data_IF_061267893573
#
_entry.id   IF_061267893573
#
_cell.length_a   1.000
_cell.length_b   1.000
_cell.length_c   1.000
_cell.angle_alpha   90.00
_cell.angle_beta   90.00
_cell.angle_gamma   90.00
#
_symmetry.space_group_name_H-M   'P 1'
#
loop_
_entity.id
_entity.type
_entity.pdbx_description
1 polymer ?
#
# COMPACT_ATOMS: atom_id res chain seq x y z
N UNK A 1 -19.73 -20.02 28.55
CA UNK A 1 -18.64 -20.73 28.02
C UNK A 1 -18.32 -19.52 27.54
N UNK A 2 -16.42 -19.26 28.37
CA UNK A 2 -15.66 -18.36 27.53
C UNK A 2 -15.28 -18.55 26.12
N UNK A 3 -15.10 -18.06 24.95
CA UNK A 3 -14.60 -18.27 23.95
C UNK A 3 -13.33 -17.88 23.72
N UNK A 4 -12.19 -19.31 23.62
CA UNK A 4 -11.28 -19.00 23.94
C UNK A 4 -10.60 -18.00 22.43
N UNK A 5 -10.18 -17.07 22.17
CA UNK A 5 -10.11 -16.30 21.26
C UNK A 5 -8.33 -16.94 20.73
N UNK A 6 -8.23 -16.96 19.62
CA UNK A 6 -6.66 -17.46 19.19
C UNK A 6 -5.77 -16.39 19.25
N UNK A 7 -5.00 -16.64 19.83
CA UNK A 7 -3.81 -15.23 20.12
C UNK A 7 -3.45 -14.22 18.63
N UNK A 8 -3.38 -15.06 17.43
CA UNK A 8 -3.67 -13.92 16.49
C UNK A 8 -4.82 -13.50 16.33
N UNK A 9 -6.04 -13.63 16.60
CA UNK A 9 -7.01 -12.85 16.58
C UNK A 9 -6.31 -11.59 17.78
N UNK A 10 -6.48 -11.92 18.54
CA UNK A 10 -5.77 -11.02 19.62
C UNK A 10 -4.69 -9.91 19.42
N UNK A 11 -3.90 -10.33 18.77
CA UNK A 11 -2.93 -9.53 18.16
C UNK A 11 -3.56 -8.86 17.52
N UNK A 12 -3.86 -9.18 16.65
CA UNK A 12 -4.50 -8.10 15.41
C UNK A 12 -5.37 -7.39 16.02
N UNK A 13 -6.09 -7.63 16.62
CA UNK A 13 -7.36 -6.88 17.81
C UNK A 13 -6.33 -5.95 18.15
N UNK A 14 -5.52 -6.04 18.58
CA UNK A 14 -4.43 -4.99 19.60
C UNK A 14 -3.75 -3.85 18.32
N UNK A 15 -2.78 -4.15 17.43
CA UNK A 15 -2.85 -3.32 16.15
C UNK A 15 -4.05 -2.36 15.86
N UNK A 16 -5.09 -2.82 15.12
CA UNK A 16 -6.53 -2.37 14.43
C UNK A 16 -7.53 -1.60 15.28
N UNK A 17 -8.00 -2.48 15.95
CA UNK A 17 -9.34 -1.85 16.96
C UNK A 17 -9.34 -1.32 18.03
N UNK A 18 -7.95 -1.25 18.63
CA UNK A 18 -7.74 -0.65 19.98
C UNK A 18 -7.88 1.02 19.80
N UNK A 19 -7.33 1.73 19.00
CA UNK A 19 -7.12 3.40 18.52
C UNK A 19 -6.46 3.62 17.77
N UNK A 20 -7.33 4.53 17.06
CA UNK A 20 -6.48 4.95 15.93
C UNK A 20 -5.59 5.34 15.97
N UNK A 21 -4.38 6.03 17.06
CA UNK A 21 -3.03 6.15 17.55
C UNK A 21 -2.60 4.88 16.98
N UNK A 22 -3.32 3.56 17.46
CA UNK A 22 -2.13 2.56 17.53
C UNK A 22 -2.46 2.04 16.10
N UNK A 23 -3.45 1.78 15.51
CA UNK A 23 -3.66 2.26 14.30
C UNK A 23 -2.27 2.85 12.94
N UNK A 24 -2.42 4.00 13.47
CA UNK A 24 -1.77 5.11 12.37
C UNK A 24 -0.06 4.34 13.10
N UNK A 25 0.08 4.40 14.51
CA UNK A 25 1.56 3.88 14.22
C UNK A 25 2.03 2.40 14.02
N UNK A 26 1.02 1.39 13.84
CA UNK A 26 1.29 0.10 13.37
C UNK A 26 1.43 0.14 11.80
N UNK A 27 0.31 0.98 11.18
CA UNK A 27 -0.37 0.33 10.18
C UNK A 27 -0.06 1.71 8.81
N UNK A 28 0.24 2.99 9.64
CA UNK A 28 0.39 4.76 8.77
C UNK A 28 -1.09 5.11 8.34
N UNK A 29 -2.10 4.28 8.85
CA UNK A 29 -3.35 4.92 8.71
C UNK A 29 -4.45 5.02 9.80
N UNK A 30 -5.56 5.44 9.77
CA UNK A 30 -6.45 6.04 10.50
C UNK A 30 -7.51 4.12 10.68
N UNK A 31 -8.28 4.24 11.27
CA UNK A 31 -9.05 2.70 11.38
C UNK A 31 -9.90 2.99 9.93
N UNK A 32 -10.52 3.98 9.79
CA UNK A 32 -11.62 4.32 8.85
C UNK A 32 -11.08 4.08 7.59
N UNK A 33 -9.63 4.95 7.22
CA UNK A 33 -8.76 4.54 5.95
C UNK A 33 -8.87 3.15 5.67
N UNK A 34 -8.42 2.85 6.80
CA UNK A 34 -7.97 0.65 6.91
C UNK A 34 -9.09 0.24 6.61
N UNK A 35 -10.16 0.18 7.28
CA UNK A 35 -11.40 -0.41 6.65
C UNK A 35 -12.00 0.10 5.03
N UNK A 36 -12.38 1.18 4.92
CA UNK A 36 -11.98 1.37 3.37
C UNK A 36 -10.99 0.50 2.35
N UNK A 37 -9.93 0.96 2.73
CA UNK A 37 -9.29 -0.22 1.99
C UNK A 37 -9.16 -1.69 2.00
N UNK A 38 -9.80 -2.23 3.00
CA UNK A 38 -10.11 -3.65 3.27
C UNK A 38 -11.07 -3.45 2.01
N UNK A 39 -11.94 -2.87 2.36
CA UNK A 39 -13.49 -3.07 1.31
C UNK A 39 -12.99 -2.57 0.20
N UNK A 40 -12.60 -1.78 -0.32
CA UNK A 40 -11.36 -1.58 -1.65
C UNK A 40 -10.91 -2.59 -2.56
N UNK A 41 -10.15 -3.28 -1.83
CA UNK A 41 -9.29 -4.46 -2.27
C UNK A 41 -10.48 -5.73 -2.05
N UNK A 42 -11.11 -5.74 -1.70
CA UNK A 42 -12.28 -6.93 -2.10
C UNK A 42 -13.18 -6.72 -2.64
N UNK A 43 -13.61 -5.86 -3.16
CA UNK A 43 -14.58 -5.45 -4.16
C UNK A 43 -14.27 -5.04 -5.27
N UNK A 44 -12.60 -4.53 -5.58
CA UNK A 44 -12.14 -3.72 -6.63
C UNK A 44 -11.03 -4.38 -7.04
N UNK A 45 -10.13 -4.81 -6.07
CA UNK A 45 -8.98 -5.12 -6.34
C UNK A 45 -8.86 -7.01 -6.29
N UNK A 46 -10.27 -7.47 -5.98
CA UNK A 46 -10.46 -9.19 -6.27
C UNK A 46 -9.65 -9.96 -4.94
N UNK A 47 -9.12 -9.23 -3.77
CA UNK A 47 -8.56 -9.90 -2.42
C UNK A 47 -9.60 -10.40 -1.65
N UNK A 48 -9.63 -12.00 -1.87
CA UNK A 48 -10.47 -13.02 -1.18
C UNK A 48 -9.73 -13.10 0.16
N UNK A 49 -10.44 -13.15 1.53
CA UNK A 49 -10.62 -14.01 2.09
C UNK A 49 -9.65 -15.56 1.85
N UNK A 50 -9.32 -16.19 3.11
CA UNK A 50 -9.13 -17.64 2.74
C UNK A 50 -9.58 -18.13 3.94
N UNK A 51 -9.64 -19.77 4.16
CA UNK A 51 -9.26 -20.30 4.83
C UNK A 51 -9.03 -19.82 6.53
N UNK A 52 -7.73 -19.68 6.04
CA UNK A 52 -6.51 -19.44 7.53
C UNK A 52 -6.33 -17.54 7.60
N UNK A 53 -6.79 -16.81 6.42
CA UNK A 53 -6.65 -15.19 6.83
C UNK A 53 -7.79 -14.90 6.44
N UNK A 54 -8.43 -13.58 7.56
CA UNK A 54 -9.33 -12.76 6.98
C UNK A 54 -8.52 -11.59 6.01
N UNK A 55 -9.23 -10.79 5.41
CA UNK A 55 -9.02 -9.75 4.66
C UNK A 55 -7.39 -9.03 5.52
N UNK A 56 -8.59 -8.02 6.24
CA UNK A 56 -8.08 -7.79 7.22
C UNK A 56 -6.99 -8.11 8.12
N UNK A 57 -6.74 -9.08 8.31
CA UNK A 57 -5.25 -9.62 8.88
C UNK A 57 -4.01 -9.62 7.56
N UNK A 58 -4.80 -10.11 6.13
CA UNK A 58 -3.67 -10.05 5.05
C UNK A 58 -2.87 -8.62 5.12
N UNK A 59 -4.17 -7.54 4.88
CA UNK A 59 -4.04 -6.24 4.56
C UNK A 59 -2.80 -5.72 5.35
N UNK A 60 -3.14 -5.51 6.85
CA UNK A 60 -2.43 -5.55 8.35
C UNK A 60 -0.85 -5.88 7.87
N UNK A 61 -1.04 -7.21 7.56
CA UNK A 61 0.52 -8.22 7.25
C UNK A 61 1.30 -6.86 6.30
N UNK A 62 1.05 -6.86 5.51
CA UNK A 62 1.42 -5.90 3.87
C UNK A 62 1.40 -4.41 4.18
N UNK A 63 0.58 -3.81 5.07
CA UNK A 63 1.22 -2.37 5.46
C UNK A 63 2.21 -2.70 6.86
N UNK A 64 2.47 -3.22 7.47
CA UNK A 64 2.99 -3.24 8.67
C UNK A 64 4.66 -3.80 7.67
N UNK A 65 4.72 -4.07 7.45
CA UNK A 65 5.65 -3.92 6.38
C UNK A 65 6.25 -2.98 6.17
N UNK A 66 5.32 -2.44 4.80
CA UNK A 66 5.62 -0.96 4.46
C UNK A 66 5.66 -0.11 5.06
N UNK A 67 5.24 0.13 6.32
CA UNK A 67 4.76 1.47 7.48
C UNK A 67 6.57 1.43 7.99
N UNK A 68 7.22 0.05 7.97
CA UNK A 68 8.23 0.23 9.30
C UNK A 68 9.66 -0.40 8.50
N UNK A 69 9.48 -0.89 6.91
CA UNK A 69 10.26 -1.52 6.36
C UNK A 69 10.75 -3.11 7.14
N UNK A 70 9.72 -3.31 8.17
CA UNK A 70 10.16 -4.59 8.67
C UNK A 70 10.64 -5.86 7.86
N UNK A 71 11.37 -6.65 8.39
CA UNK A 71 11.94 -8.08 7.34
C UNK A 71 10.69 -8.87 7.80
N UNK A 72 10.26 -10.09 6.89
CA UNK A 72 9.87 -11.41 6.95
C UNK A 72 9.91 -12.06 7.99
N UNK A 73 10.89 -12.33 8.75
CA UNK A 73 11.48 -13.19 10.21
C UNK A 73 10.88 -12.08 11.42
N UNK A 74 10.60 -10.70 11.21
CA UNK A 74 9.93 -10.30 12.73
C UNK A 74 8.56 -9.86 12.24
N UNK A 75 7.67 -10.10 11.18
CA UNK A 75 6.35 -9.87 10.82
C UNK A 75 5.71 -11.38 11.02
N UNK A 76 6.54 -12.60 10.80
CA UNK A 76 6.29 -14.39 11.36
C UNK A 76 6.13 -14.13 12.57
N UNK A 77 6.71 -13.35 13.40
CA UNK A 77 6.58 -13.38 14.93
C UNK A 77 5.09 -12.22 15.50
N UNK A 78 5.09 -11.22 14.80
CA UNK A 78 4.45 -10.29 15.38
C UNK A 78 2.64 -10.96 14.73
N UNK A 79 2.66 -11.40 13.85
CA UNK A 79 1.33 -12.45 13.22
C UNK A 79 1.33 -13.14 13.64
N UNK A 80 2.26 -14.20 14.24
CA UNK A 80 1.57 -15.68 14.11
C UNK A 80 2.31 -16.77 13.21
N UNK A 81 2.45 -16.17 12.14
CA UNK A 81 2.09 -16.82 11.05
C UNK A 81 3.47 -17.35 10.14
N UNK A 82 3.67 -18.48 9.43
CA UNK A 82 5.30 -19.15 8.53
C UNK A 82 5.52 -17.68 8.01
N UNK A 83 6.86 -17.87 7.36
CA UNK A 83 7.53 -16.79 6.21
C UNK A 83 6.77 -17.16 5.43
N UNK A 84 6.56 -18.62 5.03
CA UNK A 84 5.98 -18.78 3.54
C UNK A 84 4.04 -17.88 3.30
N UNK A 85 3.54 -17.80 4.64
CA UNK A 85 2.05 -17.52 4.69
C UNK A 85 2.54 -16.14 4.53
N UNK A 86 3.42 -15.10 5.10
CA UNK A 86 3.46 -13.72 5.06
C UNK A 86 3.80 -13.26 3.21
N UNK A 87 4.95 -14.19 3.02
CA UNK A 87 5.34 -13.93 1.59
C UNK A 87 3.80 -14.19 0.61
N UNK A 88 3.31 -15.07 0.90
CA UNK A 88 2.57 -15.50 0.04
C UNK A 88 1.19 -14.42 0.07
N UNK A 89 0.89 -13.61 1.34
CA UNK A 89 0.26 -13.01 1.50
C UNK A 89 0.23 -11.81 1.04
N UNK A 90 1.57 -11.25 1.58
CA UNK A 90 2.25 -9.76 0.65
C UNK A 90 2.16 -9.53 -0.77
N UNK A 91 2.51 -10.60 -1.08
CA UNK A 91 2.34 -10.41 -2.61
C UNK A 91 0.67 -10.75 -3.22
N UNK A 92 -0.02 -11.41 -2.39
CA UNK A 92 -1.61 -11.53 -2.79
C UNK A 92 -1.93 -9.71 -2.94
N UNK A 93 -1.52 -9.07 -1.22
CA UNK A 93 -1.97 -7.55 -1.36
C UNK A 93 -1.28 -6.79 -2.69
N UNK A 94 -0.13 -7.06 -2.59
CA UNK A 94 0.78 -6.04 -3.57
C UNK A 94 -0.08 -6.70 -5.07
N UNK A 95 -0.25 -7.54 -5.62
CA UNK A 95 -0.84 -7.61 -6.91
C UNK A 95 -2.78 -7.06 -6.85
N UNK A 96 -3.27 -6.86 -5.68
CA UNK A 96 -4.88 -6.39 -5.47
C UNK A 96 -4.73 -4.51 -5.54
N UNK A 97 -3.43 -4.00 -4.74
CA UNK A 97 -3.02 -3.29 -4.59
C UNK A 97 -2.58 -2.37 -6.18
N UNK A 98 -2.15 -2.74 -6.98
CA UNK A 98 -1.45 -2.45 -8.05
C UNK A 98 -2.56 -2.68 -9.28
N UNK A 99 -3.89 -2.91 -9.03
CA UNK A 99 -4.88 -3.32 -9.74
C UNK A 99 -5.69 -2.21 -9.25
N UNK A 100 -5.89 -1.83 -8.04
CA UNK A 100 -6.49 -0.32 -7.65
C UNK A 100 -5.71 0.87 -7.75
N UNK A 101 -4.46 0.60 -8.79
CA UNK A 101 -3.65 1.82 -8.87
C UNK A 101 -4.43 2.60 -9.89
N UNK A 102 -5.34 2.19 -10.99
CA UNK A 102 -6.32 3.61 -11.99
C UNK A 102 -6.91 4.28 -11.30
N UNK A 103 -7.49 3.66 -10.12
CA UNK A 103 -8.95 4.34 -9.09
C UNK A 103 -7.92 4.98 -8.15
N UNK A 104 -6.54 4.61 -7.22
CA UNK A 104 -6.10 5.44 -6.30
C UNK A 104 -5.25 6.63 -6.99
N UNK A 105 -4.61 6.60 -8.03
CA UNK A 105 -3.42 7.14 -8.56
C UNK A 105 -4.04 7.99 -9.44
N UNK A 106 -4.18 9.27 -9.73
CA UNK A 106 -4.58 10.22 -11.02
C UNK A 106 -3.74 10.06 -11.75
N UNK A 107 -4.05 9.97 -13.13
CA UNK A 107 -3.56 9.69 -14.29
C UNK A 107 -3.40 11.05 -14.47
N UNK A 108 -1.93 11.51 -14.65
CA UNK A 108 -1.31 12.88 -15.13
C UNK A 108 -1.65 13.27 -16.19
N UNK A 109 -2.23 14.06 -16.94
CA UNK A 109 -2.36 14.53 -18.31
C UNK A 109 -0.87 15.31 -18.45
N UNK A 110 -0.08 15.57 -19.59
CA UNK A 110 1.15 15.95 -19.91
C UNK A 110 0.70 17.47 -19.76
N UNK A 111 1.43 18.30 -19.76
CA UNK A 111 1.62 19.40 -19.28
C UNK A 111 0.88 20.09 -21.20
N UNK A 112 -0.15 20.90 -21.46
CA UNK A 112 -0.63 21.31 -22.67
C UNK A 112 0.72 21.99 -23.67
N UNK A 113 1.11 22.00 -24.75
CA UNK A 113 1.78 23.16 -25.55
C UNK A 113 1.39 24.50 -25.96
N UNK A 114 -0.13 25.04 -25.22
CA UNK A 114 -0.45 25.99 -24.79
C UNK A 114 -0.76 26.38 -23.65
N UNK A 115 -0.18 26.06 -22.84
CA UNK A 115 -0.33 26.36 -20.97
C UNK A 115 -0.08 27.30 -20.95
N UNK A 116 -1.48 28.14 -20.40
CA UNK A 116 -1.51 29.95 -19.74
C UNK A 116 -0.86 30.06 -18.84
N UNK A 117 -0.45 28.90 -17.75
CA UNK A 117 0.42 28.92 -17.02
C UNK A 117 1.89 29.40 -16.97
N UNK A 118 2.62 30.46 -16.70
CA UNK A 118 3.74 30.53 -17.10
C UNK A 118 5.12 30.14 -16.35
N UNK A 119 4.36 29.14 -15.66
CA UNK A 119 5.66 28.38 -14.90
C UNK A 119 5.84 26.96 -15.59
N UNK A 120 4.55 26.80 -16.55
CA UNK A 120 4.49 25.17 -16.93
C UNK A 120 4.95 25.62 -17.96
N UNK A 121 4.74 26.67 -19.28
CA UNK A 121 4.88 26.76 -20.42
C UNK A 121 6.16 26.02 -20.66
N UNK A 122 7.48 26.38 -20.40
CA UNK A 122 8.46 25.35 -20.93
C UNK A 122 8.53 23.97 -20.31
N UNK A 123 7.83 22.99 -20.03
CA UNK A 123 7.47 22.20 -19.20
C UNK A 123 6.48 20.96 -20.77
N UNK A 124 6.47 21.28 -21.46
CA UNK A 124 5.55 20.93 -22.35
C UNK A 124 5.66 19.42 -22.89
N UNK A 125 4.47 18.62 -22.53
CA UNK A 125 4.71 16.97 -22.46
C UNK A 125 5.14 16.40 -21.27
N UNK A 126 5.25 17.36 -20.28
CA UNK A 126 5.70 16.74 -19.06
C UNK A 126 4.77 16.07 -18.60
N UNK A 127 4.70 15.40 -17.60
CA UNK A 127 3.67 14.72 -16.80
C UNK A 127 3.86 15.58 -15.61
N UNK A 128 4.64 16.44 -15.25
CA UNK A 128 4.95 16.91 -13.86
C UNK A 128 5.06 16.01 -12.90
N UNK A 129 5.87 16.37 -11.50
CA UNK A 129 5.66 15.56 -10.36
C UNK A 129 4.11 15.36 -10.14
N UNK A 130 3.15 14.30 -9.66
CA UNK A 130 2.17 14.25 -9.16
C UNK A 130 1.88 15.16 -8.26
N UNK A 131 2.98 15.05 -7.41
CA UNK A 131 2.63 15.26 -5.98
C UNK A 131 3.99 16.04 -4.91
N UNK A 132 4.69 16.60 -6.20
CA UNK A 132 6.69 16.86 -5.71
C UNK A 132 7.44 16.17 -5.59
N UNK A 133 7.17 14.38 -5.74
CA UNK A 133 7.80 13.63 -5.21
C UNK A 133 9.15 13.52 -6.71
N UNK A 134 10.10 13.58 -6.46
CA UNK A 134 11.10 13.09 -7.15
C UNK A 134 11.12 11.53 -7.95
N UNK A 135 10.98 11.19 -8.94
CA UNK A 135 11.11 9.61 -9.31
C UNK A 135 12.52 9.97 -9.79
N UNK A 136 13.58 9.16 -9.42
CA UNK A 136 14.80 9.23 -10.27
C UNK A 136 14.61 8.37 -11.57
N UNK A 137 14.24 8.66 -12.82
CA UNK A 137 14.21 8.16 -13.94
C UNK A 137 15.56 7.87 -14.91
N UNK A 138 16.08 6.69 -15.08
CA UNK A 138 17.17 6.51 -15.86
C UNK A 138 16.39 6.38 -17.12
N UNK A 139 17.17 7.90 -17.88
CA UNK A 139 16.83 7.27 -19.48
C UNK A 139 17.90 6.43 -19.98
N UNK A 140 17.35 6.37 -21.87
CA UNK A 140 18.09 4.89 -22.16
C UNK A 140 19.51 5.96 -22.45
N UNK A 141 20.46 5.30 -22.62
CA UNK A 141 21.77 5.73 -23.61
C UNK A 141 21.83 6.98 -24.29
N UNK A 142 20.84 6.62 -25.15
CA UNK A 142 20.87 7.32 -26.64
C UNK A 142 20.19 9.01 -26.38
N UNK A 143 19.43 9.09 -25.23
CA UNK A 143 19.14 10.57 -24.75
C UNK A 143 19.51 10.80 -23.36
N UNK A 144 20.82 10.38 -22.96
CA UNK A 144 21.76 10.82 -21.91
C UNK A 144 22.48 12.08 -22.64
N UNK A 145 22.52 13.31 -22.29
CA UNK A 145 23.63 14.27 -22.91
C UNK A 145 24.75 13.95 -23.15
N UNK A 146 25.81 14.06 -23.99
CA UNK A 146 26.99 14.07 -24.21
C UNK A 146 27.86 15.46 -23.52
N UNK A 147 28.39 14.71 -22.43
CA UNK A 147 29.39 15.59 -21.23
C UNK A 147 30.74 15.43 -21.70
#
# INVERSE_FOLDING_TARGET
>A
MKVRIPDQVKHLRQIIEISDVKCLDNLRMTRNAFGRLCQMLETSGGLTATRHLTITEQVAIFLSVLAHHKKNCVVKHDFIRSDRTISKHFHSVLRAMLRLQPLLLSRSSPIRDDSADPRWRWFKGCLGALDGTHVEVRVSDSEKGRY
#
